data_IF_845779586017
#
_entry.id   IF_845779586017
#
_cell.length_a   1.000
_cell.length_b   1.000
_cell.length_c   1.000
_cell.angle_alpha   90.00
_cell.angle_beta   90.00
_cell.angle_gamma   90.00
#
_symmetry.space_group_name_H-M   'P 1'
#
loop_
_entity.id
_entity.type
_entity.pdbx_description
1 polymer ?
#
# COMPACT_ATOMS: atom_id res chain seq x y z
N UNK A 1 2.75 -11.32 22.12
CA UNK A 1 3.05 -11.94 20.48
C UNK A 1 3.14 -10.50 20.09
N UNK A 2 4.60 -10.66 19.04
CA UNK A 2 4.61 -9.38 17.77
C UNK A 2 3.86 -10.01 16.87
N UNK A 3 3.23 -8.45 16.55
CA UNK A 3 2.50 -8.69 15.35
C UNK A 3 3.19 -8.61 13.81
N UNK A 4 3.32 -9.99 13.41
CA UNK A 4 3.81 -9.82 11.96
C UNK A 4 3.88 -9.04 10.97
N UNK A 5 5.02 -7.98 10.12
CA UNK A 5 4.69 -7.01 9.06
C UNK A 5 5.28 -7.90 7.64
N UNK A 6 4.68 -7.49 6.41
CA UNK A 6 4.69 -7.51 5.61
C UNK A 6 4.78 -6.17 5.01
N UNK A 7 5.97 -5.62 3.58
CA UNK A 7 6.02 -4.46 3.63
C UNK A 7 6.62 -4.46 1.70
N UNK A 8 5.87 -3.99 0.91
CA UNK A 8 5.56 -4.06 -0.15
C UNK A 8 6.43 -3.21 -1.37
N UNK A 9 7.90 -3.22 -1.06
CA UNK A 9 8.65 -2.29 -1.77
C UNK A 9 8.70 -1.83 -3.19
N UNK A 10 8.24 -0.83 -3.76
CA UNK A 10 7.80 -0.69 -5.64
C UNK A 10 8.96 -0.41 -6.08
N UNK A 11 9.92 -0.03 -5.68
CA UNK A 11 11.48 0.61 -5.80
C UNK A 11 11.33 1.66 -6.64
N UNK A 12 11.46 1.86 -7.41
CA UNK A 12 11.83 2.75 -8.50
C UNK A 12 10.96 2.28 -9.98
N UNK A 13 9.91 1.63 -9.68
CA UNK A 13 8.66 1.22 -10.62
C UNK A 13 7.97 1.98 -10.23
N UNK A 14 6.33 1.81 -11.44
CA UNK A 14 5.44 2.73 -11.69
C UNK A 14 5.54 4.34 -12.05
N UNK A 15 4.79 4.00 -12.45
CA UNK A 15 4.29 5.94 -12.34
C UNK A 15 3.15 6.26 -11.54
N UNK A 16 2.68 7.79 -11.66
CA UNK A 16 1.81 7.76 -10.40
C UNK A 16 0.45 7.34 -10.94
N UNK A 17 0.14 7.44 -12.35
CA UNK A 17 -1.23 6.74 -12.71
C UNK A 17 -1.00 5.09 -12.44
N UNK A 18 0.04 4.21 -13.00
CA UNK A 18 0.10 2.62 -12.56
C UNK A 18 0.44 2.45 -11.22
N UNK A 19 0.99 3.35 -9.94
CA UNK A 19 1.03 3.09 -8.54
C UNK A 19 -0.86 3.31 -8.20
N UNK A 20 -1.58 3.90 -8.26
CA UNK A 20 -3.20 4.31 -7.86
C UNK A 20 -4.00 2.96 -8.80
N UNK A 21 -3.48 2.60 -9.93
CA UNK A 21 -4.25 1.32 -10.35
C UNK A 21 -3.77 0.33 -9.10
N UNK A 22 -2.82 -0.11 -9.12
CA UNK A 22 -2.17 -1.34 -8.23
C UNK A 22 -2.91 -1.13 -6.76
N UNK A 23 -2.46 0.41 -6.11
CA UNK A 23 -2.83 0.46 -5.00
C UNK A 23 -4.53 0.29 -4.52
N UNK A 24 -5.24 0.49 -5.69
CA UNK A 24 -6.94 0.26 -6.10
C UNK A 24 -7.19 -1.27 -5.87
N UNK A 25 -6.16 -2.13 -6.46
CA UNK A 25 -6.40 -3.51 -6.94
C UNK A 25 -6.13 -4.26 -5.71
N UNK A 26 -5.24 -3.89 -4.63
CA UNK A 26 -4.63 -4.85 -3.64
C UNK A 26 -5.46 -4.28 -2.60
N UNK A 27 -6.23 -3.03 -2.46
CA UNK A 27 -6.91 -2.55 -1.52
C UNK A 27 -7.54 -3.60 -0.47
N UNK A 28 -8.88 -3.48 -1.18
CA UNK A 28 -9.73 -4.62 -0.76
C UNK A 28 -9.23 -6.45 0.04
N UNK A 29 -8.51 -6.77 -1.00
CA UNK A 29 -8.14 -8.18 -0.36
C UNK A 29 -6.78 -7.69 0.49
N UNK A 30 -5.86 -6.86 0.50
CA UNK A 30 -5.36 -6.42 1.90
C UNK A 30 -5.65 -6.15 3.13
N UNK A 31 -7.06 -5.19 3.38
CA UNK A 31 -8.18 -5.42 4.34
C UNK A 31 -8.45 -5.68 5.00
N UNK A 32 -8.90 -7.14 4.33
CA UNK A 32 -9.18 -8.15 4.83
C UNK A 32 -8.20 -9.00 5.93
N UNK A 33 -7.08 -8.77 5.53
CA UNK A 33 -6.29 -9.89 6.21
C UNK A 33 -5.71 -8.82 7.33
N UNK A 34 -6.44 -9.45 8.47
CA UNK A 34 -6.01 -9.63 10.02
C UNK A 34 -4.93 -9.98 10.50
N UNK A 35 -4.37 -10.03 12.08
CA UNK A 35 -3.39 -10.18 12.07
C UNK A 35 -2.24 -10.05 11.94
N UNK A 36 -1.80 -9.22 10.46
CA UNK A 36 -0.56 -8.54 10.32
C UNK A 36 -0.42 -7.17 9.55
N UNK A 37 0.54 -6.62 9.80
CA UNK A 37 0.87 -5.31 9.39
C UNK A 37 1.20 -4.99 7.82
N UNK A 38 0.46 -4.44 7.45
CA UNK A 38 0.48 -4.26 5.74
C UNK A 38 1.25 -2.72 5.46
N UNK A 39 2.30 -2.63 4.80
CA UNK A 39 2.82 -1.61 4.39
C UNK A 39 3.29 -1.65 2.91
N UNK A 40 2.75 -0.50 2.16
CA UNK A 40 3.04 -0.31 0.69
C UNK A 40 4.53 0.36 0.41
N UNK A 41 5.23 0.79 -0.38
CA UNK A 41 6.49 1.81 -0.31
C UNK A 41 6.56 2.08 -1.89
N UNK A 42 5.56 3.34 -2.43
CA UNK A 42 5.72 3.59 -3.57
C UNK A 42 6.87 4.29 -3.80
N UNK A 43 7.24 5.09 -5.23
CA UNK A 43 8.15 5.97 -5.50
C UNK A 43 7.69 7.55 -4.78
N UNK A 44 8.61 8.06 -4.26
CA UNK A 44 8.19 9.61 -3.60
C UNK A 44 7.00 10.34 -4.63
N UNK A 45 7.21 10.52 -6.08
CA UNK A 45 6.37 10.96 -6.41
C UNK A 45 4.09 10.54 -6.50
N UNK A 46 4.54 9.32 -5.80
CA UNK A 46 3.17 8.44 -6.06
C UNK A 46 2.99 8.63 -4.28
N UNK A 47 3.52 8.68 -3.51
CA UNK A 47 3.60 9.04 -1.78
C UNK A 47 1.85 9.52 -1.49
N UNK A 48 1.71 10.64 -2.49
CA UNK A 48 0.28 11.35 -1.80
C UNK A 48 -1.12 10.83 -2.72
N UNK A 49 -0.66 10.40 -3.75
CA UNK A 49 -1.98 9.68 -4.58
C UNK A 49 -2.02 8.31 -4.29
N UNK A 50 -1.14 7.59 -3.44
CA UNK A 50 -1.46 6.24 -2.56
C UNK A 50 -2.02 6.71 -1.69
N UNK A 51 -1.31 7.52 -0.89
CA UNK A 51 -1.85 7.61 0.37
C UNK A 51 -3.38 8.15 0.42
N UNK A 52 -3.73 9.09 0.12
CA UNK A 52 -5.13 9.53 -0.20
C UNK A 52 -6.08 8.31 -0.82
N UNK A 53 -5.71 7.13 -1.77
CA UNK A 53 -6.28 6.04 -2.10
C UNK A 53 -6.43 5.25 -1.23
N UNK A 54 -5.58 4.86 -0.11
CA UNK A 54 -5.41 3.74 0.68
C UNK A 54 -6.01 4.73 2.47
N UNK A 55 -6.48 5.75 2.12
CA UNK A 55 -7.37 6.43 3.23
C UNK A 55 -8.25 5.42 4.32
N UNK A 56 -8.75 5.59 4.87
CA UNK A 56 -9.61 4.36 5.68
C UNK A 56 -9.15 3.06 5.64
N UNK A 57 -7.95 2.43 4.99
CA UNK A 57 -7.44 1.14 4.68
C UNK A 57 -6.62 1.11 6.11
N UNK A 58 -6.73 -0.25 6.97
CA UNK A 58 -5.43 -1.45 7.35
C UNK A 58 -4.17 -0.71 7.21
N UNK A 59 -4.19 -0.37 5.39
CA UNK A 59 -2.50 -0.31 5.24
C UNK A 59 -1.60 0.66 5.01
N UNK A 60 -0.61 0.77 5.79
CA UNK A 60 0.26 1.90 5.61
C UNK A 60 0.98 2.12 4.65
N UNK A 61 1.12 3.28 4.52
CA UNK A 61 2.70 3.82 3.40
C UNK A 61 4.11 4.05 4.03
#
# INVERSE_FOLDING_TARGET
MPIPIVAGNWKMNTNVAEAVVLAAEIRESLDAIKGVKKIVCPPFISLMAVRSLLDNSSISI
#
